data_IF_062389791999
#
_entry.id   IF_062389791999
#
_cell.length_a   1.000
_cell.length_b   1.000
_cell.length_c   1.000
_cell.angle_alpha   90.00
_cell.angle_beta   90.00
_cell.angle_gamma   90.00
#
_symmetry.space_group_name_H-M   'P 1'
#
loop_
_entity.id
_entity.type
_entity.pdbx_description
1 polymer ?
#
# COMPACT_ATOMS: atom_id res chain seq x y z
N UNK A 1 -10.95 -14.76 4.38
CA UNK A 1 -9.79 -15.07 3.21
C UNK A 1 -9.09 -14.85 3.89
N UNK A 2 -7.53 -15.57 3.75
CA UNK A 2 -6.24 -15.22 4.75
C UNK A 2 -5.36 -14.16 3.82
N UNK A 3 -5.78 -13.60 2.41
CA UNK A 3 -5.15 -11.79 2.79
C UNK A 3 -5.89 -11.38 1.29
N UNK A 4 -5.35 -10.30 0.78
CA UNK A 4 -6.21 -9.17 0.28
C UNK A 4 -5.27 -8.59 -0.83
N UNK A 5 -5.35 -8.24 -1.98
CA UNK A 5 -4.80 -7.06 -2.94
C UNK A 5 -5.66 -6.67 -3.01
N UNK A 6 -5.23 -5.16 -3.11
CA UNK A 6 -5.47 -3.91 -3.17
C UNK A 6 -4.63 -3.26 -4.55
N UNK A 7 -5.70 -2.84 -5.69
CA UNK A 7 -4.17 -1.83 -6.35
C UNK A 7 -4.96 -0.70 -6.71
N UNK A 8 -4.03 0.18 -6.19
CA UNK A 8 -4.81 1.56 -6.80
C UNK A 8 -6.68 2.31 -6.33
N UNK A 9 -6.90 1.84 -5.29
CA UNK A 9 -8.10 1.74 -5.18
C UNK A 9 -8.55 3.39 -4.55
N UNK A 10 -7.48 3.85 -4.14
CA UNK A 10 -7.49 5.14 -3.31
C UNK A 10 -7.48 6.35 -4.37
N UNK A 11 -7.13 6.49 -5.95
CA UNK A 11 -7.04 6.74 -7.24
C UNK A 11 -8.48 7.95 -7.20
N UNK A 12 -9.50 7.73 -6.95
CA UNK A 12 -10.58 8.36 -6.83
C UNK A 12 -10.77 9.27 -5.83
N UNK A 13 -10.05 9.07 -4.39
CA UNK A 13 -10.50 9.19 -3.50
C UNK A 13 -9.62 10.64 -3.12
N UNK A 14 -10.40 11.85 -2.20
CA UNK A 14 -9.58 12.71 -1.59
C UNK A 14 -9.18 12.36 -0.92
N UNK A 15 -8.01 13.27 -0.29
CA UNK A 15 -7.43 13.03 1.11
C UNK A 15 -7.88 12.56 2.20
N UNK A 16 -8.86 13.05 2.67
CA UNK A 16 -9.79 12.60 3.84
C UNK A 16 -9.91 11.26 3.72
N UNK A 17 -10.85 10.81 2.52
CA UNK A 17 -11.31 9.74 2.03
C UNK A 17 -9.94 8.80 2.38
N UNK A 18 -9.12 9.42 1.74
CA UNK A 18 -7.61 7.70 1.86
C UNK A 18 -6.98 8.11 3.42
N UNK A 19 -7.15 8.87 4.05
CA UNK A 19 -6.55 8.61 5.27
C UNK A 19 -7.60 7.72 6.39
N UNK A 20 -8.71 7.92 6.07
CA UNK A 20 -9.80 6.71 6.94
C UNK A 20 -9.74 5.60 5.83
N UNK A 21 -9.44 5.04 4.48
CA UNK A 21 -9.45 4.18 4.37
C UNK A 21 -8.09 3.43 5.17
N UNK A 22 -6.60 4.47 4.69
CA UNK A 22 -5.67 3.64 5.29
C UNK A 22 -6.14 3.26 6.81
N UNK A 23 -6.63 4.24 7.61
CA UNK A 23 -6.63 3.52 9.20
C UNK A 23 -8.31 2.23 9.28
N UNK A 24 -8.89 2.13 7.79
CA UNK A 24 -9.73 0.63 7.97
C UNK A 24 -8.92 -0.41 7.37
N UNK A 25 -7.96 0.05 6.50
CA UNK A 25 -7.08 -1.47 6.16
C UNK A 25 -5.74 -1.64 7.60
N UNK A 26 -5.39 -0.86 8.47
CA UNK A 26 -4.46 -1.18 9.52
C UNK A 26 -5.40 -1.90 10.04
N UNK A 27 -6.65 -1.76 10.82
CA UNK A 27 -7.70 -1.95 11.56
C UNK A 27 -7.73 -3.06 11.40
N UNK A 28 -8.16 -3.73 10.06
CA UNK A 28 -8.57 -4.82 9.46
C UNK A 28 -7.10 -5.81 9.38
N UNK A 29 -6.34 -5.60 9.14
CA UNK A 29 -4.91 -6.01 8.85
C UNK A 29 -4.61 -7.06 10.11
N UNK A 30 -4.95 -6.79 10.85
CA UNK A 30 -4.97 -7.93 12.90
C UNK A 30 -5.62 -9.32 12.52
N UNK A 31 -6.51 -9.19 11.12
CA UNK A 31 -6.92 -10.57 11.08
C UNK A 31 -6.83 -11.12 9.56
N UNK A 32 -6.43 -10.40 8.84
CA UNK A 32 -5.98 -10.82 7.15
C UNK A 32 -4.26 -9.82 6.98
N UNK A 33 -3.93 -10.94 5.52
CA UNK A 33 -2.67 -10.27 4.98
C UNK A 33 -3.43 -9.26 4.36
N UNK A 34 -2.59 -8.05 3.95
CA UNK A 34 -3.44 -6.80 3.33
C UNK A 34 -1.89 -6.64 2.38
N UNK A 35 -2.00 -6.70 1.35
CA UNK A 35 -0.74 -6.02 -0.19
C UNK A 35 -1.39 -4.80 -0.49
N UNK A 36 -1.48 -3.69 -0.52
CA UNK A 36 -1.69 -2.26 -0.78
C UNK A 36 -0.64 -1.91 -1.85
N UNK A 37 -1.32 -1.82 -3.41
CA UNK A 37 -0.14 -0.88 -4.56
C UNK A 37 -0.74 0.45 -4.53
N UNK A 38 0.07 1.09 -4.34
CA UNK A 38 -0.15 3.00 -4.05
C UNK A 38 0.69 3.83 -4.49
N UNK A 39 0.33 5.28 -4.98
CA UNK A 39 1.04 6.06 -4.72
C UNK A 39 1.01 7.17 -3.86
N UNK A 40 -0.44 7.11 -2.92
CA UNK A 40 -0.79 7.76 -1.84
C UNK A 40 0.12 7.90 -0.41
N UNK A 41 0.66 9.20 0.31
CA UNK A 41 1.72 8.87 1.17
C UNK A 41 0.60 8.47 2.31
N UNK A 42 -0.83 9.06 2.62
CA UNK A 42 -1.66 8.56 3.76
C UNK A 42 -2.02 6.48 3.62
N UNK A 43 -1.87 6.16 2.64
CA UNK A 43 -1.84 4.66 2.87
C UNK A 43 -0.32 4.12 2.76
N UNK A 44 0.50 4.99 2.55
CA UNK A 44 1.81 4.35 2.86
C UNK A 44 2.29 4.32 4.11
N UNK A 45 1.98 5.65 4.62
CA UNK A 45 2.07 5.72 6.37
C UNK A 45 1.64 4.78 6.82
N UNK A 46 0.79 3.92 7.09
CA UNK A 46 0.11 3.14 7.64
C UNK A 46 0.75 1.84 7.50
N UNK A 47 1.23 1.73 6.78
CA UNK A 47 1.90 0.39 6.25
C UNK A 47 2.87 -0.51 7.42
N UNK A 48 2.79 -1.70 7.55
CA UNK A 48 3.74 -2.33 8.22
C UNK A 48 5.39 -2.48 7.64
N UNK A 49 5.19 -2.46 6.14
CA UNK A 49 6.13 -2.95 5.03
C UNK A 49 6.32 -2.04 4.12
N UNK A 50 7.46 -1.60 3.99
CA UNK A 50 7.45 -1.08 2.38
C UNK A 50 8.22 -1.72 1.22
N UNK A 51 7.21 -1.74 0.22
CA UNK A 51 7.75 -2.44 -1.03
C UNK A 51 8.32 -1.03 -2.05
N UNK A 52 8.96 -0.94 -2.43
CA UNK A 52 9.59 0.26 -3.64
C UNK A 52 9.66 -0.88 -4.62
N UNK A 53 9.01 -0.40 -5.71
CA UNK A 53 9.59 -0.80 -6.98
C UNK A 53 9.74 0.50 -8.12
N UNK A 54 11.02 -0.08 -8.43
CA UNK A 54 11.51 1.08 -9.34
C UNK A 54 12.43 0.09 -10.91
N UNK A 55 12.02 1.21 -12.08
CA UNK A 55 12.70 0.77 -12.98
C UNK A 55 13.85 1.12 -13.76
N UNK A 56 14.57 0.23 -14.13
CA UNK A 56 16.12 0.94 -14.88
C UNK A 56 15.70 0.65 -16.17
N UNK A 57 16.67 1.64 -16.53
CA UNK A 57 16.28 1.76 -18.23
C UNK A 57 16.95 0.86 -19.20
N UNK A 58 16.91 -0.09 -18.46
CA UNK A 58 16.70 -1.60 -19.49
C UNK A 58 15.41 -2.01 -19.57
N UNK A 59 14.39 -1.45 -18.67
CA UNK A 59 13.47 -2.12 -18.29
C UNK A 59 12.88 -3.42 -16.98
N UNK A 60 14.16 -3.82 -16.33
CA UNK A 60 14.21 -4.61 -15.29
C UNK A 60 13.49 -3.76 -14.39
N UNK A 61 12.48 -4.42 -13.33
CA UNK A 61 11.62 -4.23 -12.32
C UNK A 61 12.63 -4.41 -11.05
N UNK A 62 13.62 -2.85 -10.10
CA UNK A 62 14.16 -3.24 -9.04
C UNK A 62 13.23 -3.35 -7.80
N UNK A 63 13.47 -4.21 -6.55
CA UNK A 63 12.17 -4.37 -5.49
C UNK A 63 13.48 -3.86 -4.49
N UNK A 64 13.01 -2.97 -3.25
CA UNK A 64 13.27 -2.36 -2.18
C UNK A 64 12.31 -2.37 -1.14
N UNK A 65 12.40 -3.49 0.14
CA UNK A 65 11.89 -3.80 1.16
C UNK A 65 12.62 -2.88 2.49
N UNK A 66 11.63 -1.98 2.86
CA UNK A 66 11.79 -1.31 4.21
C UNK A 66 10.82 -1.72 5.03
N UNK A 67 11.14 -1.73 6.57
CA UNK A 67 10.03 -2.07 7.61
C UNK A 67 9.88 -0.42 8.07
N UNK A 68 8.58 -0.41 8.57
CA UNK A 68 8.20 1.37 9.11
C UNK A 68 7.56 0.93 10.22
#
# INVERSE_FOLDING_TARGET
ASFYVLDEVDAALDKRNSEMLAKLIKKYSDKAQYLVISHNDALISEGSTLYGVSMDEHGVSNVVGLKI
#
